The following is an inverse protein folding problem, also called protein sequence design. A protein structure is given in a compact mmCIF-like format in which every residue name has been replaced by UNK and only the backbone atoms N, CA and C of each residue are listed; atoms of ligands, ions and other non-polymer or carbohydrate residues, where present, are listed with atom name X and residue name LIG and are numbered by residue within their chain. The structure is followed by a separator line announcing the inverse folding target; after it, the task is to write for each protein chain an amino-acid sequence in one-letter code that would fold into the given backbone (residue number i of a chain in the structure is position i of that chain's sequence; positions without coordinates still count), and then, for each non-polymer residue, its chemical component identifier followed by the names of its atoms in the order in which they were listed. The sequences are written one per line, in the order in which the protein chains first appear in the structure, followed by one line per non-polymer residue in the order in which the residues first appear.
data_IF_156543442349
#
_entry.id   IF_156543442349
#
_cell.length_a   1.000
_cell.length_b   1.000
_cell.length_c   1.000
_cell.angle_alpha   90.00
_cell.angle_beta   90.00
_cell.angle_gamma   90.00
#
_symmetry.space_group_name_H-M   'P 1'
#
loop_
_entity.id
_entity.type
_entity.pdbx_description
1 polymer ?
#
# COMPACT_ATOMS: atom_id res chain seq x y z
N UNK A 1 -5.27 -42.90 -15.20
CA UNK A 1 -5.35 -41.80 -13.70
C UNK A 1 -5.18 -42.34 -12.84
N UNK A 2 -3.81 -41.81 -12.48
CA UNK A 2 -3.11 -41.90 -11.10
C UNK A 2 -3.36 -40.45 -10.26
N UNK A 3 -4.42 -40.90 -9.17
CA UNK A 3 -5.55 -39.93 -8.69
C UNK A 3 -4.09 -39.32 -7.81
N UNK A 4 -3.27 -38.21 -7.67
CA UNK A 4 -2.39 -37.46 -6.85
C UNK A 4 -3.06 -37.83 -5.46
N UNK A 5 -2.46 -38.61 -4.36
CA UNK A 5 -2.85 -38.73 -3.00
C UNK A 5 -3.66 -37.71 -2.35
N UNK A 6 -4.27 -37.57 -2.15
CA UNK A 6 -5.63 -36.58 -2.00
C UNK A 6 -4.96 -36.16 -0.21
N UNK A 7 -4.16 -36.53 0.63
CA UNK A 7 -4.46 -37.12 1.80
C UNK A 7 -3.86 -35.49 2.61
N UNK A 8 -3.16 -34.39 1.87
CA UNK A 8 -2.45 -33.49 2.69
C UNK A 8 -2.51 -32.19 1.68
N UNK A 9 -3.21 -32.11 0.74
CA UNK A 9 -2.90 -30.95 -0.14
C UNK A 9 -3.80 -29.96 0.53
N UNK A 10 -4.95 -30.24 0.79
CA UNK A 10 -6.43 -29.35 1.44
C UNK A 10 -6.18 -28.96 2.97
N UNK A 11 -6.43 -27.79 2.67
CA UNK A 11 -6.55 -27.12 4.72
C UNK A 11 -7.87 -27.81 5.21
N UNK A 12 -8.67 -27.81 4.80
CA UNK A 12 -10.39 -28.52 4.82
C UNK A 12 -10.24 -29.81 4.29
N UNK A 13 -11.26 -30.44 5.08
CA UNK A 13 -11.81 -31.84 4.25
C UNK A 13 -12.35 -31.52 2.79
N UNK A 14 -12.86 -32.34 1.79
CA UNK A 14 -12.77 -32.11 0.37
C UNK A 14 -14.51 -31.72 0.54
N UNK A 15 -15.04 -32.87 1.24
CA UNK A 15 -16.30 -32.67 1.53
C UNK A 15 -17.06 -31.21 2.30
N UNK A 16 -16.35 -30.81 3.00
CA UNK A 16 -16.68 -29.55 3.77
C UNK A 16 -16.38 -28.09 3.07
N UNK A 17 -15.05 -28.59 2.20
CA UNK A 17 -14.78 -27.56 1.35
C UNK A 17 -15.97 -27.49 0.22
N UNK A 18 -16.77 -28.57 -0.37
CA UNK A 18 -17.31 -27.87 -0.95
C UNK A 18 -18.74 -27.64 -0.58
N UNK A 19 -19.54 -27.70 0.62
CA UNK A 19 -20.29 -26.82 1.43
C UNK A 19 -19.82 -25.92 1.52
N UNK A 20 -18.65 -24.57 1.59
CA UNK A 20 -18.42 -23.28 1.52
C UNK A 20 -17.81 -23.09 0.52
N UNK A 21 -18.04 -23.77 -1.12
CA UNK A 21 -17.45 -23.64 -2.21
C UNK A 21 -16.38 -23.52 -2.57
N UNK A 22 -14.94 -23.87 -1.68
CA UNK A 22 -13.61 -23.99 -1.98
C UNK A 22 -13.19 -24.68 -2.82
N UNK A 23 -14.38 -25.57 -3.65
CA UNK A 23 -13.25 -26.47 -4.66
C UNK A 23 -12.53 -26.05 -5.89
N UNK A 24 -11.54 -26.16 -5.59
CA UNK A 24 -10.59 -25.76 -7.42
C UNK A 24 -10.94 -27.12 -7.87
N UNK A 25 -11.15 -27.69 -8.97
CA UNK A 25 -11.49 -28.59 -10.41
C UNK A 25 -10.39 -28.31 -11.39
N UNK A 26 -8.98 -28.78 -11.09
CA UNK A 26 -8.29 -28.70 -11.80
C UNK A 26 -7.55 -29.74 -11.68
N UNK A 27 -7.22 -30.57 -12.75
CA UNK A 27 -6.44 -31.36 -13.06
C UNK A 27 -4.52 -31.78 -13.27
N UNK A 28 -4.09 -31.79 -12.17
CA UNK A 28 -2.36 -31.70 -12.60
C UNK A 28 -1.38 -32.91 -12.77
N UNK A 29 -0.98 -33.17 -14.13
CA UNK A 29 -0.83 -34.35 -14.63
C UNK A 29 0.79 -33.68 -14.50
N UNK A 30 1.19 -32.54 -14.65
CA UNK A 30 2.51 -32.25 -14.48
C UNK A 30 3.01 -31.88 -15.75
N UNK A 31 2.67 -32.62 -16.73
CA UNK A 31 2.59 -31.99 -18.27
C UNK A 31 1.79 -30.56 -18.89
N UNK A 32 1.93 -29.30 -19.24
CA UNK A 32 1.41 -28.16 -19.42
C UNK A 32 0.12 -28.52 -20.57
N UNK A 33 0.86 -29.27 -21.57
CA UNK A 33 -0.02 -29.32 -23.01
C UNK A 33 -1.28 -30.52 -22.33
N UNK A 34 -0.79 -31.92 -21.78
CA UNK A 34 -2.08 -32.65 -21.10
C UNK A 34 -2.98 -31.93 -20.47
N UNK A 35 -2.29 -31.04 -19.59
CA UNK A 35 -2.95 -29.99 -18.69
C UNK A 35 -4.31 -29.11 -18.81
N UNK A 36 -3.29 -28.62 -20.05
CA UNK A 36 -4.39 -27.67 -21.04
C UNK A 36 -5.55 -28.58 -21.73
N UNK A 37 -5.23 -29.63 -22.48
CA UNK A 37 -5.77 -30.34 -23.32
C UNK A 37 -6.88 -31.45 -22.29
N UNK A 38 -7.16 -31.87 -20.99
CA UNK A 38 -7.80 -32.37 -20.00
C UNK A 38 -8.64 -30.90 -19.53
N UNK A 39 -8.06 -29.92 -19.23
CA UNK A 39 -8.62 -28.59 -18.37
C UNK A 39 -8.93 -27.92 -19.20
N UNK A 40 -10.27 -27.63 -20.30
CA UNK A 40 -10.51 -26.65 -20.95
C UNK A 40 -10.38 -25.34 -20.50
N UNK A 41 -9.40 -24.73 -20.09
CA UNK A 41 -9.88 -23.58 -19.47
C UNK A 41 -9.60 -22.54 -20.11
N UNK A 42 -9.56 -22.75 -21.44
CA UNK A 42 -9.91 -21.13 -22.70
C UNK A 42 -11.26 -20.84 -22.92
N UNK A 43 -11.60 -20.18 -22.65
CA UNK A 43 -13.23 -19.68 -22.78
C UNK A 43 -13.52 -19.20 -24.51
N UNK A 44 -14.30 -20.25 -25.15
CA UNK A 44 -14.88 -19.47 -26.55
C UNK A 44 -15.15 -18.52 -26.68
N UNK A 45 -15.57 -17.74 -27.85
CA UNK A 45 -16.20 -16.17 -28.24
C UNK A 45 -17.15 -16.15 -28.13
N UNK A 46 -18.05 -17.38 -27.64
CA UNK A 46 -19.62 -17.26 -27.05
C UNK A 46 -19.39 -16.92 -25.47
N UNK A 47 -18.57 -18.22 -24.95
CA UNK A 47 -18.21 -17.69 -23.27
C UNK A 47 -17.98 -16.37 -23.07
N UNK A 48 -17.00 -16.10 -24.08
CA UNK A 48 -16.49 -14.70 -23.62
C UNK A 48 -17.72 -13.33 -23.54
N UNK A 49 -18.52 -13.38 -24.72
CA UNK A 49 -19.43 -12.43 -24.77
C UNK A 49 -20.72 -12.87 -23.34
N UNK A 50 -21.21 -14.27 -23.12
CA UNK A 50 -21.83 -14.53 -22.02
C UNK A 50 -20.69 -13.75 -20.73
N UNK A 51 -19.87 -13.86 -20.73
CA UNK A 51 -19.26 -13.66 -19.62
C UNK A 51 -19.88 -11.56 -19.43
N UNK A 52 -19.36 -11.27 -20.14
CA UNK A 52 -19.35 -9.41 -20.47
C UNK A 52 -20.87 -9.35 -20.71
N UNK A 53 -21.91 -10.17 -21.04
CA UNK A 53 -23.20 -9.79 -21.11
C UNK A 53 -24.12 -10.01 -19.89
N UNK A 54 -24.07 -11.10 -19.35
CA UNK A 54 -24.70 -12.00 -18.22
C UNK A 54 -23.76 -12.72 -17.26
N UNK A 55 -22.73 -11.89 -16.70
CA UNK A 55 -21.79 -12.80 -15.95
C UNK A 55 -22.14 -13.88 -15.12
N UNK A 56 -23.32 -13.73 -14.03
CA UNK A 56 -23.82 -14.49 -13.12
C UNK A 56 -24.46 -15.98 -13.72
N UNK A 57 -24.93 -15.62 -14.78
CA UNK A 57 -25.74 -16.90 -15.32
C UNK A 57 -24.50 -17.65 -16.09
N UNK A 58 -23.22 -16.96 -16.33
CA UNK A 58 -22.35 -17.60 -17.24
C UNK A 58 -21.57 -18.55 -15.75
N UNK A 59 -21.33 -17.99 -14.70
CA UNK A 59 -20.89 -18.31 -13.56
C UNK A 59 -21.66 -19.70 -13.18
N UNK A 60 -23.03 -19.70 -12.87
CA UNK A 60 -23.81 -20.43 -12.81
C UNK A 60 -23.59 -21.53 -13.80
N UNK A 61 -23.74 -21.33 -15.03
CA UNK A 61 -23.73 -22.74 -15.75
C UNK A 61 -22.11 -23.30 -15.63
N UNK A 62 -21.28 -22.15 -15.66
CA UNK A 62 -19.76 -22.99 -15.59
C UNK A 62 -19.19 -23.62 -14.89
N UNK A 63 -19.71 -23.94 -13.40
CA UNK A 63 -19.07 -24.63 -12.20
C UNK A 63 -19.81 -24.51 -10.81
N UNK A 64 -21.33 -23.92 -11.07
CA UNK A 64 -21.74 -24.11 -9.58
C UNK A 64 -21.54 -22.42 -8.68
N UNK A 65 -22.36 -22.45 -7.90
CA UNK A 65 -22.25 -21.14 -6.83
C UNK A 65 -21.92 -21.82 -5.12
N UNK A 66 -21.10 -21.19 -4.89
CA UNK A 66 -20.32 -21.52 -3.71
C UNK A 66 -20.90 -20.45 -2.52
N UNK A 67 -21.13 -21.16 -1.13
CA UNK A 67 -21.42 -20.04 -0.15
C UNK A 67 -21.02 -18.79 -0.21
N UNK A 68 -21.05 -18.33 1.45
CA UNK A 68 -20.08 -17.47 2.05
C UNK A 68 -18.45 -17.41 1.51
N UNK A 69 -17.72 -18.72 1.34
CA UNK A 69 -16.73 -18.87 1.42
C UNK A 69 -15.88 -18.28 2.64
N UNK A 70 -16.57 -18.79 3.75
CA UNK A 70 -15.73 -17.94 4.69
C UNK A 70 -15.72 -18.87 5.91
N UNK A 71 -14.29 -19.36 6.70
CA UNK A 71 -14.42 -20.20 7.30
C UNK A 71 -13.51 -19.74 9.09
N UNK A 72 -14.48 -19.12 9.68
CA UNK A 72 -13.64 -18.13 10.91
C UNK A 72 -13.20 -19.31 12.26
N UNK A 73 -13.11 -20.58 11.60
CA UNK A 73 -12.61 -21.50 12.76
C UNK A 73 -11.18 -21.38 12.56
N UNK A 74 -10.47 -20.83 11.16
CA UNK A 74 -8.98 -20.66 11.44
C UNK A 74 -8.31 -19.13 11.48
N UNK A 75 -9.50 -18.28 12.16
CA UNK A 75 -9.28 -17.00 13.02
C UNK A 75 -7.91 -17.17 14.11
N UNK A 76 -8.26 -18.07 15.10
CA UNK A 76 -7.51 -18.74 15.70
C UNK A 76 -5.47 -18.51 15.26
N UNK A 77 -5.79 -18.89 14.09
CA UNK A 77 -4.06 -19.28 13.24
C UNK A 77 -3.57 -17.90 13.18
N UNK A 78 -4.06 -16.08 12.97
CA UNK A 78 -3.84 -14.97 13.19
C UNK A 78 -3.30 -14.31 14.10
N UNK A 79 -4.25 -15.25 15.49
CA UNK A 79 -4.18 -14.29 17.05
C UNK A 79 -2.23 -14.19 16.88
N UNK A 80 -1.12 -14.67 16.66
CA UNK A 80 -0.13 -14.50 16.83
C UNK A 80 0.47 -13.15 16.08
N UNK A 81 -0.35 -12.56 15.26
CA UNK A 81 0.55 -11.31 14.92
C UNK A 81 0.18 -10.37 16.07
N UNK A 82 -0.53 -10.12 17.20
CA UNK A 82 -0.49 -9.52 17.74
C UNK A 82 0.98 -9.13 18.66
N UNK A 83 1.73 -10.35 19.02
CA UNK A 83 3.02 -10.10 19.09
C UNK A 83 3.57 -9.37 18.12
N UNK A 84 3.68 -9.57 16.99
CA UNK A 84 3.81 -8.57 15.87
C UNK A 84 4.09 -7.31 16.19
N UNK A 85 2.82 -6.57 16.53
CA UNK A 85 1.89 -5.50 16.73
C UNK A 85 2.57 -4.67 18.22
N UNK A 86 3.18 -5.62 18.86
CA UNK A 86 3.79 -5.58 20.10
C UNK A 86 5.38 -5.24 19.65
N UNK A 87 6.04 -5.55 19.20
CA UNK A 87 7.02 -5.93 18.37
C UNK A 87 7.23 -4.48 17.77
N UNK A 88 6.49 -4.26 16.84
CA UNK A 88 6.41 -2.85 15.89
C UNK A 88 6.37 -1.48 16.70
N UNK A 89 4.97 -1.58 17.75
CA UNK A 89 4.99 -0.42 18.40
C UNK A 89 6.42 -0.17 19.46
N UNK A 90 6.70 -0.90 19.56
CA UNK A 90 7.69 -1.45 20.78
C UNK A 90 9.31 0.02 19.88
N UNK A 91 9.20 -0.80 18.86
CA UNK A 91 10.43 -0.61 17.54
C UNK A 91 9.88 0.69 17.24
N UNK A 92 9.09 0.68 16.92
CA UNK A 92 8.34 2.46 16.76
C UNK A 92 8.60 3.56 17.45
N UNK A 93 8.38 2.55 18.71
CA UNK A 93 8.38 4.12 20.21
C UNK A 93 9.88 4.15 20.34
N UNK A 94 10.52 3.33 20.30
CA UNK A 94 12.05 3.15 20.10
C UNK A 94 12.51 4.27 19.24
N UNK A 95 12.40 3.98 18.27
CA UNK A 95 12.85 4.62 16.80
C UNK A 95 12.38 6.14 16.70
N UNK A 96 11.51 6.36 17.27
CA UNK A 96 10.52 8.02 17.37
C UNK A 96 11.87 8.86 17.81
N UNK A 97 12.26 8.31 18.94
CA UNK A 97 13.57 8.87 19.62
C UNK A 97 14.89 9.66 18.38
N UNK A 98 15.04 8.08 17.92
CA UNK A 98 16.63 8.34 17.10
C UNK A 98 16.15 8.98 15.72
N UNK A 99 14.95 9.03 15.08
CA UNK A 99 14.66 9.68 13.97
C UNK A 99 14.32 11.04 14.13
N UNK A 100 13.42 11.13 15.69
CA UNK A 100 13.83 12.90 15.40
C UNK A 100 15.12 13.70 15.31
N UNK A 101 15.79 12.88 16.50
CA UNK A 101 17.08 13.52 16.51
C UNK A 101 18.04 13.67 14.86
N UNK A 102 17.72 12.73 13.82
CA UNK A 102 18.04 12.64 12.92
C UNK A 102 17.20 13.75 11.80
N UNK A 103 16.35 13.78 12.34
CA UNK A 103 15.33 15.50 11.61
C UNK A 103 15.91 16.26 12.30
N UNK A 104 16.38 16.75 13.12
CA UNK A 104 17.09 17.81 13.66
C UNK A 104 18.14 18.07 13.30
N UNK A 105 19.13 16.67 13.13
CA UNK A 105 20.56 16.82 12.21
C UNK A 105 20.05 17.23 11.55
N UNK A 106 19.37 16.76 10.00
CA UNK A 106 19.06 16.93 9.03
C UNK A 106 18.68 18.31 8.73
N UNK A 107 17.83 19.13 9.58
CA UNK A 107 17.46 20.55 9.53
C UNK A 107 16.37 20.10 9.06
N UNK A 108 15.24 19.36 8.91
CA UNK A 108 14.13 19.60 8.29
C UNK A 108 12.93 20.41 9.05
N UNK A 109 13.81 20.82 10.35
CA UNK A 109 13.47 22.12 11.49
C UNK A 109 14.78 22.55 12.35
N UNK A 110 14.44 23.56 12.43
CA UNK A 110 14.90 24.24 13.16
C UNK A 110 14.49 25.40 14.56
N UNK A 111 14.84 24.96 15.67
CA UNK A 111 13.71 25.64 16.84
C UNK A 111 14.30 26.64 17.30
N UNK A 112 13.91 27.43 18.11
CA UNK A 112 14.38 28.78 18.47
C UNK A 112 15.47 28.27 19.50
N UNK A 113 16.56 29.61 19.49
CA UNK A 113 17.32 28.83 20.31
C UNK A 113 17.92 27.45 20.12
N UNK A 114 17.33 26.59 19.47
CA UNK A 114 18.23 24.96 19.27
C UNK A 114 17.62 24.12 20.74
N UNK A 115 16.70 24.69 21.64
CA UNK A 115 16.11 23.62 22.04
C UNK A 115 14.72 23.55 21.23
N UNK A 116 14.38 21.85 21.58
CA UNK A 116 13.19 20.74 21.21
C UNK A 116 12.39 21.27 21.78
N UNK A 117 12.12 22.34 23.22
CA UNK A 117 10.32 22.38 23.55
C UNK A 117 10.23 23.68 23.08
N UNK A 118 10.84 25.14 22.32
CA UNK A 118 10.64 25.37 21.93
C UNK A 118 9.85 25.23 20.38
N UNK A 119 10.21 24.18 20.09
CA UNK A 119 8.87 24.26 18.30
C UNK A 119 7.84 24.66 18.57
N UNK A 120 7.20 25.28 17.51
CA UNK A 120 5.66 25.29 17.39
C UNK A 120 5.10 24.09 16.95
N UNK A 121 3.74 24.38 17.16
CA UNK A 121 3.02 23.06 16.68
C UNK A 121 3.47 22.81 14.91
N UNK A 122 2.83 23.22 13.89
CA UNK A 122 3.55 23.06 13.16
C UNK A 122 4.44 22.24 12.91
N UNK A 123 6.19 22.88 13.12
CA UNK A 123 7.38 22.77 13.43
C UNK A 123 7.18 21.35 13.84
N UNK A 124 6.39 20.30 15.01
CA UNK A 124 6.08 19.56 15.92
C UNK A 124 5.62 18.84 14.90
N UNK A 125 4.79 19.08 14.07
CA UNK A 125 3.96 18.31 12.91
C UNK A 125 4.88 17.87 11.90
N UNK A 126 5.50 18.69 11.16
CA UNK A 126 6.71 18.24 10.48
C UNK A 126 7.24 17.56 10.69
N UNK A 127 7.91 17.78 11.96
CA UNK A 127 9.22 16.65 12.28
C UNK A 127 8.19 15.27 12.50
N UNK A 128 7.44 15.10 12.92
CA UNK A 128 6.36 13.70 13.00
C UNK A 128 6.21 13.30 11.86
N UNK A 129 5.86 13.91 11.54
CA UNK A 129 5.48 13.50 9.40
C UNK A 129 6.35 12.90 8.71
N UNK A 130 8.14 13.55 9.36
CA UNK A 130 9.37 12.89 8.48
C UNK A 130 9.46 11.63 9.11
N UNK A 131 9.21 11.51 10.67
CA UNK A 131 10.03 10.44 11.11
C UNK A 131 8.49 9.56 11.03
N UNK A 132 7.12 9.57 10.44
CA UNK A 132 6.56 8.25 10.34
C UNK A 132 6.75 7.81 8.79
N UNK A 133 7.26 8.88 7.77
CA UNK A 133 7.48 8.34 6.58
C UNK A 133 8.82 7.68 6.57
N UNK A 134 10.22 8.21 7.14
CA UNK A 134 11.00 7.31 7.81
C UNK A 134 11.14 5.94 8.30
N UNK A 135 9.88 5.90 8.87
CA UNK A 135 9.43 4.45 9.61
C UNK A 135 8.89 3.49 8.67
N UNK A 136 7.83 4.21 7.55
CA UNK A 136 7.32 3.53 6.96
C UNK A 136 8.05 3.21 5.87
N UNK A 137 9.33 3.71 5.23
CA UNK A 137 10.43 3.35 4.50
C UNK A 137 11.10 2.40 5.21
N UNK A 138 11.27 2.49 6.23
CA UNK A 138 12.15 0.96 6.57
C UNK A 138 11.41 -0.24 7.12
N UNK A 139 10.04 0.21 7.07
CA UNK A 139 9.27 -1.08 7.28
C UNK A 139 9.08 -1.63 5.88
N UNK A 140 8.59 -0.95 5.07
CA UNK A 140 8.58 -1.72 3.45
C UNK A 140 9.55 -2.23 3.09
N UNK A 141 10.59 -1.51 3.32
CA UNK A 141 12.37 -2.04 2.51
C UNK A 141 11.86 -3.65 3.43
N UNK A 142 11.95 -3.83 4.50
CA UNK A 142 11.96 -4.76 5.27
C UNK A 142 11.21 -5.64 4.62
N UNK A 143 9.89 -5.74 5.18
CA UNK A 143 8.42 -6.56 4.34
C UNK A 143 8.49 -6.54 2.49
N UNK A 144 8.98 -6.15 2.06
CA UNK A 144 9.31 -6.46 0.26
C UNK A 144 10.42 -7.45 0.91
N UNK A 145 11.81 -7.22 1.09
CA UNK A 145 12.79 -7.74 1.40
C UNK A 145 12.25 -9.28 2.17
N UNK A 146 11.32 -9.66 2.79
CA UNK A 146 11.12 -10.67 3.82
C UNK A 146 9.55 -11.23 2.55
N UNK A 147 9.34 -10.76 1.86
CA UNK A 147 8.15 -11.08 0.94
C UNK A 147 8.84 -11.76 0.00
N UNK A 148 9.77 -11.11 -0.84
CA UNK A 148 10.59 -11.32 -1.84
C UNK A 148 11.32 -13.12 -1.54
N UNK A 149 11.89 -13.10 -0.20
CA UNK A 149 12.74 -14.56 -0.22
C UNK A 149 11.48 -15.66 0.06
N UNK A 150 10.30 -15.49 0.65
CA UNK A 150 9.14 -16.28 0.30
C UNK A 150 8.85 -16.08 -0.70
N UNK A 151 8.85 -15.84 -1.70
CA UNK A 151 7.81 -16.12 -2.71
C UNK A 151 8.68 -16.18 -4.04
N UNK A 152 10.15 -15.63 -4.21
CA UNK A 152 10.71 -16.26 -5.17
C UNK A 152 10.65 -17.66 -5.65
N UNK A 153 10.80 -18.54 -4.87
CA UNK A 153 10.68 -20.25 -5.73
C UNK A 153 9.29 -20.45 -5.50
N UNK A 154 8.23 -20.20 -5.65
CA UNK A 154 6.72 -20.26 -5.66
C UNK A 154 6.19 -20.88 -6.87
N UNK A 155 5.73 -21.43 -7.34
CA UNK A 155 5.37 -21.73 -8.68
C UNK A 155 4.12 -20.30 -9.30
N UNK A 156 3.34 -19.96 -8.43
CA UNK A 156 2.47 -19.10 -8.46
C UNK A 156 2.81 -17.53 -8.17
N UNK A 157 4.30 -17.70 -7.94
CA UNK A 157 4.64 -16.26 -8.19
C UNK A 157 5.11 -16.16 -9.61
N UNK A 158 5.20 -14.78 -10.18
CA UNK A 158 5.23 -14.13 -11.30
C UNK A 158 4.80 -12.56 -11.53
N UNK A 159 6.13 -11.97 -11.97
CA UNK A 159 5.67 -10.43 -11.90
C UNK A 159 5.37 -10.28 -13.74
N UNK A 160 4.96 -10.20 -13.67
CA UNK A 160 3.53 -10.24 -14.17
C UNK A 160 3.23 -11.60 -13.79
N UNK A 161 2.08 -12.13 -13.75
CA UNK A 161 1.63 -12.93 -12.94
C UNK A 161 1.48 -13.90 -14.82
N UNK A 162 1.93 -15.42 -15.18
CA UNK A 162 1.96 -15.60 -16.72
C UNK A 162 1.03 -16.75 -16.51
N UNK A 163 0.34 -17.07 -17.48
CA UNK A 163 -0.76 -18.38 -17.65
C UNK A 163 -0.67 -19.58 -16.27
N UNK A 164 0.61 -20.19 -16.31
CA UNK A 164 0.99 -21.05 -15.21
C UNK A 164 0.99 -20.61 -13.80
N UNK A 165 1.68 -19.50 -13.99
CA UNK A 165 1.53 -18.94 -12.61
C UNK A 165 0.26 -18.78 -11.62
N UNK A 166 -0.91 -18.49 -12.75
CA UNK A 166 -2.54 -18.22 -12.00
C UNK A 166 -3.16 -19.66 -12.22
N UNK A 167 -2.84 -20.14 -13.18
CA UNK A 167 -3.35 -21.66 -12.83
C UNK A 167 -3.15 -22.12 -10.67
N UNK A 168 -1.76 -22.11 -11.03
CA UNK A 168 -0.71 -22.22 -9.72
C UNK A 168 -1.33 -21.96 -8.68
N UNK A 169 -1.69 -20.46 -8.77
CA UNK A 169 -2.34 -19.61 -7.50
C UNK A 169 -3.56 -19.84 -7.22
N UNK A 170 -5.08 -20.11 -8.16
CA UNK A 170 -5.77 -20.88 -8.45
C UNK A 170 -6.12 -22.65 -7.25
N UNK A 171 -5.53 -23.32 -7.81
CA UNK A 171 -5.18 -24.52 -7.50
C UNK A 171 -4.05 -24.89 -6.82
N UNK A 172 -4.08 -25.83 -5.50
CA UNK A 172 -4.99 -26.23 -5.59
C UNK A 172 -5.92 -25.16 -4.36
N UNK A 173 -7.31 -25.33 -4.44
CA UNK A 173 -8.02 -24.66 -2.91
C UNK A 173 -9.08 -25.30 -2.45
N UNK A 174 -9.59 -24.99 -1.37
CA UNK A 174 -8.67 -24.48 -0.13
C UNK A 174 -7.11 -25.11 0.16
N UNK A 175 -5.78 -24.70 0.35
CA UNK A 175 -4.93 -25.38 0.37
C UNK A 175 -4.07 -25.21 1.82
N UNK A 176 -3.38 -26.15 2.23
CA UNK A 176 -2.85 -25.35 3.67
C UNK A 176 -1.58 -24.74 3.58
N UNK A 177 -1.65 -23.99 3.83
CA UNK A 177 -0.51 -22.51 4.15
C UNK A 177 0.76 -22.86 4.35
N UNK A 178 1.84 -22.69 4.09
CA UNK A 178 3.12 -23.06 4.48
C UNK A 178 3.32 -22.19 5.32
N UNK A 179 3.95 -22.67 6.31
CA UNK A 179 4.47 -21.80 7.94
C UNK A 179 5.04 -20.54 7.67
N UNK A 180 6.35 -20.37 6.55
CA UNK A 180 6.39 -19.10 6.28
C UNK A 180 5.65 -18.12 5.72
N UNK A 181 4.83 -18.61 4.71
CA UNK A 181 3.28 -17.33 4.42
C UNK A 181 2.96 -17.02 5.30
N UNK A 182 2.47 -18.02 6.43
CA UNK A 182 1.62 -17.71 7.47
C UNK A 182 2.24 -16.81 8.26
N UNK A 183 3.38 -17.08 8.27
CA UNK A 183 4.53 -16.08 8.80
C UNK A 183 4.64 -14.56 8.80
N UNK A 184 4.58 -13.94 7.37
CA UNK A 184 4.61 -13.30 6.42
C UNK A 184 3.86 -12.57 6.69
N UNK A 185 2.02 -13.23 6.26
CA UNK A 185 0.40 -13.03 6.67
C UNK A 185 0.85 -12.12 7.70
N UNK A 186 0.97 -13.27 9.10
CA UNK A 186 1.16 -12.55 10.63
C UNK A 186 2.21 -11.22 10.79
N UNK A 187 3.14 -11.23 10.22
CA UNK A 187 3.85 -9.87 10.21
C UNK A 187 3.28 -9.11 9.72
N UNK A 188 2.77 -8.77 8.40
CA UNK A 188 1.80 -7.74 7.83
C UNK A 188 0.90 -7.33 8.56
N UNK A 189 0.02 -8.08 8.77
CA UNK A 189 -1.48 -8.16 9.79
C UNK A 189 -0.74 -7.24 11.58
N UNK A 190 0.36 -7.85 11.77
CA UNK A 190 0.74 -7.62 12.66
C UNK A 190 1.26 -5.44 13.14
N UNK A 191 1.96 -5.33 11.68
CA UNK A 191 2.17 -4.25 11.84
C UNK A 191 0.90 -3.67 10.91
N UNK A 192 -0.06 -3.85 10.22
CA UNK A 192 -1.41 -2.61 10.30
C UNK A 192 -2.07 -2.82 11.09
N UNK A 193 -2.11 -3.42 12.18
CA UNK A 193 -3.07 -3.29 13.66
C UNK A 193 -1.91 -2.19 14.38
N UNK A 194 -0.64 -2.07 14.39
CA UNK A 194 0.24 -1.37 15.45
C UNK A 194 0.11 -0.05 14.72
N UNK A 195 0.13 0.16 13.44
CA UNK A 195 0.13 1.42 12.62
C UNK A 195 -1.86 1.75 12.90
N UNK A 196 -2.41 1.51 13.00
CA UNK A 196 -3.76 1.86 13.52
C UNK A 196 -3.76 2.27 14.51
N UNK A 197 -3.34 1.11 15.63
CA UNK A 197 -3.01 1.83 17.46
C UNK A 197 -2.42 3.08 17.46
N UNK A 198 -1.16 3.37 16.08
CA UNK A 198 -0.58 4.69 16.52
C UNK A 198 -1.38 5.46 15.98
N UNK A 199 -2.23 5.53 15.06
CA UNK A 199 -3.32 6.51 14.21
C UNK A 199 -4.17 6.70 15.53
N UNK A 200 -5.10 6.06 16.17
CA UNK A 200 -5.88 6.49 17.91
C UNK A 200 -5.49 6.97 18.44
N UNK A 201 -3.74 6.61 18.71
CA UNK A 201 -2.79 7.42 19.73
C UNK A 201 -2.71 8.48 19.70
N UNK A 202 -2.24 8.95 18.15
CA UNK A 202 -2.09 10.22 17.55
C UNK A 202 -3.39 11.48 17.19
N UNK A 203 -4.55 10.74 17.59
CA UNK A 203 -5.78 11.48 16.70
C UNK A 203 -6.36 12.90 17.35
N UNK A 204 -5.62 12.95 18.83
CA UNK A 204 -5.56 14.71 18.62
C UNK A 204 -4.68 16.10 17.68
N UNK A 205 -4.08 15.19 17.29
CA UNK A 205 -3.38 15.85 15.81
C UNK A 205 -4.40 15.60 14.85
N UNK A 206 -4.98 16.55 14.97
CA UNK A 206 -6.30 17.14 13.66
C UNK A 206 -5.36 17.33 12.49
N UNK A 207 -5.64 16.19 11.73
CA UNK A 207 -5.22 15.98 10.39
C UNK A 207 -6.66 16.00 9.65
N UNK A 208 -6.42 16.62 8.24
CA UNK A 208 -7.22 16.71 7.25
C UNK A 208 -7.67 15.64 6.72
N UNK A 209 -7.11 14.37 6.87
CA UNK A 209 -7.02 13.18 5.89
C UNK A 209 -6.86 12.10 6.56
N UNK A 210 -7.01 12.53 8.33
CA UNK A 210 -7.47 11.62 9.06
C UNK A 210 -7.89 10.37 8.85
N UNK A 211 -9.42 10.71 8.37
CA UNK A 211 -10.93 9.89 7.94
C UNK A 211 -10.74 8.86 6.66
N UNK A 212 -9.46 9.53 5.56
CA UNK A 212 -9.44 8.70 4.54
C UNK A 212 -8.45 8.20 5.53
N UNK A 213 -7.61 8.15 5.82
CA UNK A 213 -6.25 6.93 6.36
C UNK A 213 -6.75 5.97 6.90
N UNK A 214 -7.57 6.65 8.16
CA UNK A 214 -8.75 5.27 9.12
C UNK A 214 -9.11 4.35 8.35
N UNK A 215 -10.20 4.81 7.48
CA UNK A 215 -11.48 3.79 6.72
C UNK A 215 -10.38 3.06 5.56
N UNK A 216 -9.16 3.77 5.29
CA UNK A 216 -8.06 2.77 4.43
C UNK A 216 -7.64 1.72 5.00
N UNK A 217 -7.28 1.92 6.37
CA UNK A 217 -6.70 0.78 7.66
C UNK A 217 -7.61 -0.17 7.53
N UNK A 218 -8.83 0.16 7.52
CA UNK A 218 -9.97 -0.58 8.33
C UNK A 218 -10.32 -1.74 7.62
N UNK A 219 -10.42 -1.02 5.47
CA UNK A 219 -10.15 -1.86 5.06
C UNK A 219 -9.08 -2.85 4.58
N UNK A 220 -7.93 -2.24 4.85
CA UNK A 220 -6.81 -3.41 4.07
C UNK A 220 -6.96 -4.50 5.81
N UNK A 221 -6.77 -3.99 7.05
CA UNK A 221 -7.04 -5.21 8.20
C UNK A 221 -8.67 -6.32 7.57
N UNK A 222 -9.38 -5.72 7.07
CA UNK A 222 -10.51 -6.56 6.66
C UNK A 222 -9.97 -6.81 5.39
N UNK A 223 -9.53 -6.90 4.44
CA UNK A 223 -9.44 -7.29 3.57
C UNK A 223 -8.13 -8.36 3.67
N UNK A 224 -7.31 -8.24 4.39
CA UNK A 224 -6.35 -9.57 4.97
C UNK A 224 -7.06 -10.64 5.98
N UNK A 225 -7.96 -10.16 6.90
CA UNK A 225 -8.39 -11.09 7.89
C UNK A 225 -9.37 -12.01 6.75
N UNK A 226 -10.41 -11.64 5.95
CA UNK A 226 -11.27 -12.09 4.91
C UNK A 226 -10.44 -13.23 4.31
N UNK A 227 -9.11 -12.67 3.47
CA UNK A 227 -8.56 -13.45 2.33
C UNK A 227 -7.84 -14.82 3.15
N UNK A 228 -7.74 -14.54 4.96
CA UNK A 228 -7.07 -15.77 5.37
C UNK A 228 -8.37 -16.58 5.75
N UNK A 229 -9.49 -15.98 6.07
CA UNK A 229 -10.57 -17.15 6.54
C UNK A 229 -11.18 -17.74 5.06
N UNK A 230 -10.72 -16.99 3.99
CA UNK A 230 -11.51 -17.73 2.83
C UNK A 230 -10.17 -18.32 1.94
N UNK A 231 -9.40 -18.83 2.63
CA UNK A 231 -8.00 -19.56 2.38
C UNK A 231 -7.03 -18.85 1.39
N UNK A 232 -6.96 -17.78 1.18
CA UNK A 232 -7.01 -17.33 -0.39
C UNK A 232 -5.10 -16.23 0.25
N UNK A 233 -4.53 -17.62 0.56
CA UNK A 233 -3.16 -16.90 1.35
C UNK A 233 -2.43 -16.61 0.08
N UNK A 234 -2.64 -16.85 -1.13
CA UNK A 234 -1.43 -16.69 -1.92
C UNK A 234 -1.81 -15.51 -2.68
N UNK A 235 -3.13 -15.11 -2.65
CA UNK A 235 -3.77 -14.02 -3.29
C UNK A 235 -3.21 -12.48 -2.31
N UNK A 236 -3.43 -13.03 -0.90
CA UNK A 236 -3.20 -11.98 0.15
C UNK A 236 -1.62 -11.61 0.55
N UNK A 237 -0.97 -12.70 0.11
CA UNK A 237 0.71 -12.13 0.63
C UNK A 237 1.16 -11.65 -1.06
N UNK A 238 0.71 -12.21 -2.75
CA UNK A 238 1.12 -11.25 -3.70
C UNK A 238 0.44 -9.76 -3.67
N UNK A 239 -0.56 -9.77 -3.14
CA UNK A 239 -1.10 -8.44 -3.11
C UNK A 239 -0.38 -7.58 -2.22
N UNK A 240 -0.15 -8.05 -0.57
CA UNK A 240 0.75 -7.31 0.29
C UNK A 240 2.29 -6.96 -0.27
N UNK A 241 2.97 -8.28 -0.88
CA UNK A 241 4.24 -7.42 -1.80
C UNK A 241 4.18 -6.59 -2.17
N UNK A 242 3.46 -6.75 -3.31
CA UNK A 242 3.10 -5.34 -4.63
C UNK A 242 3.20 -3.96 -3.92
N UNK A 243 2.83 -4.19 -2.83
CA UNK A 243 1.68 -2.99 -2.14
C UNK A 243 2.94 -2.47 -1.65
N UNK A 244 3.63 -3.01 -0.45
CA UNK A 244 4.99 -2.76 0.13
C UNK A 244 6.04 -2.29 -0.65
N UNK A 245 6.35 -2.86 -1.87
CA UNK A 245 7.22 -3.07 -2.71
C UNK A 245 6.86 -1.73 -3.66
N UNK A 246 5.89 -1.15 -3.96
CA UNK A 246 5.95 0.27 -4.55
C UNK A 246 5.59 1.30 -3.37
N UNK A 247 5.40 1.67 -2.69
CA UNK A 247 5.79 2.19 -1.38
C UNK A 247 6.60 2.77 -0.67
N UNK A 248 7.74 1.87 -1.08
CA UNK A 248 9.25 2.34 -0.61
C UNK A 248 9.92 3.43 -1.23
N UNK A 249 9.63 3.81 -2.20
CA UNK A 249 9.67 4.88 -3.26
C UNK A 249 9.26 6.16 -2.61
N UNK A 250 7.99 6.09 -2.57
CA UNK A 250 6.89 7.16 -2.20
C UNK A 250 7.72 7.53 -0.87
N UNK A 251 7.39 6.81 0.10
CA UNK A 251 7.44 6.89 1.23
C UNK A 251 9.23 7.58 1.56
N UNK A 252 10.08 7.21 0.95
CA UNK A 252 11.49 7.83 0.56
C UNK A 252 11.43 8.90 -0.06
N UNK A 253 10.93 9.15 -1.13
CA UNK A 253 10.48 10.50 -1.90
C UNK A 253 9.91 11.93 -0.44
N UNK A 254 8.94 11.68 0.24
CA UNK A 254 8.58 12.46 0.96
C UNK A 254 9.72 12.80 2.41
N UNK A 255 10.14 11.76 2.28
CA UNK A 255 11.43 12.03 3.47
C UNK A 255 12.35 12.98 3.07
N UNK A 256 12.83 12.69 1.60
CA UNK A 256 13.62 13.32 1.07
C UNK A 256 12.92 14.85 0.42
N UNK A 257 11.62 15.43 0.50
CA UNK A 257 10.94 16.46 -0.09
C UNK A 257 11.50 17.18 1.55
N UNK A 258 10.80 16.38 2.84
CA UNK A 258 11.07 17.37 3.88
C UNK A 258 12.28 17.86 4.22
N UNK A 259 13.50 17.27 3.71
CA UNK A 259 14.71 18.24 4.22
C UNK A 259 14.62 18.58 3.05
N UNK A 260 14.70 18.96 1.80
CA UNK A 260 14.87 19.82 0.77
C UNK A 260 13.79 20.97 0.87
N UNK A 261 12.31 20.80 1.70
CA UNK A 261 11.68 21.95 1.92
C UNK A 261 12.58 23.01 2.91
N UNK A 262 13.02 22.06 3.91
CA UNK A 262 13.59 22.43 4.96
C UNK A 262 14.79 23.52 4.21
N UNK A 263 15.73 22.84 3.82
CA UNK A 263 16.67 23.84 3.49
C UNK A 263 16.44 25.19 2.72
N UNK A 264 15.37 25.00 2.01
CA UNK A 264 14.99 26.19 0.42
C UNK A 264 14.07 27.26 1.77
N UNK A 265 13.42 26.36 3.00
CA UNK A 265 12.98 27.68 3.67
C UNK A 265 13.96 28.24 4.05
N UNK A 266 15.36 27.93 4.69
CA UNK A 266 16.32 28.28 5.52
C UNK A 266 16.71 29.51 4.38
N UNK A 267 17.16 28.94 3.21
CA UNK A 267 17.71 30.11 2.13
C UNK A 267 16.96 31.03 1.71
N UNK A 268 15.82 31.35 1.79
CA UNK A 268 14.60 32.18 1.59
C UNK A 268 14.31 33.14 2.96
N UNK A 269 14.86 32.62 4.01
CA UNK A 269 14.74 33.18 5.54
C UNK A 269 15.95 34.00 5.71
N UNK A 270 16.79 33.69 4.57
CA UNK A 270 18.65 33.93 5.06
C UNK A 270 18.20 35.32 4.13
N UNK A 271 18.05 35.13 2.92
CA UNK A 271 17.71 36.15 1.71
C UNK A 271 16.79 37.80 2.24
N UNK A 272 15.81 36.69 3.25
CA UNK A 272 14.68 37.83 3.61
C UNK A 272 15.21 38.65 5.01
N UNK A 273 16.87 38.50 5.39
CA UNK A 273 17.05 39.32 6.59
C UNK A 273 16.32 39.02 7.80
N UNK A 274 15.61 37.95 7.96
CA UNK A 274 14.93 37.33 9.08
C UNK A 274 15.80 36.60 10.10
N UNK A 275 17.17 37.03 9.88
CA UNK A 275 18.05 36.04 10.73
C UNK A 275 18.07 36.08 11.91
N UNK A 276 17.45 36.43 13.09
CA UNK A 276 17.86 36.44 14.17
C UNK A 276 18.21 35.42 15.17
N UNK A 277 18.15 34.44 14.80
CA UNK A 277 18.77 32.70 15.66
C UNK A 277 20.25 32.64 14.63
N UNK A 278 21.36 32.35 15.64
CA UNK A 278 22.68 32.38 15.12
C UNK A 278 22.37 30.72 13.95
N UNK A 279 22.60 30.57 12.93
CA UNK A 279 22.58 29.45 11.67
C UNK A 279 23.32 28.68 12.64
N UNK A 280 22.61 27.51 13.15
CA UNK A 280 23.36 26.71 13.42
C UNK A 280 23.90 25.66 11.81
N UNK A 281 25.00 25.96 11.18
CA UNK A 281 26.12 25.59 10.35
C UNK A 281 25.56 24.23 9.93
N UNK A 282 24.94 24.34 8.54
CA UNK A 282 24.25 22.92 8.10
C UNK A 282 25.79 21.79 8.16
N UNK A 283 26.00 20.30 8.73
CA UNK A 283 26.96 19.72 8.39
C UNK A 283 27.54 19.53 6.93
N UNK A 284 28.34 20.63 6.27
CA UNK A 284 28.39 20.84 5.19
C UNK A 284 29.42 19.67 4.06
N UNK A 285 28.53 17.86 4.49
CA UNK A 285 28.92 17.13 3.68
C UNK A 285 28.76 17.06 2.59
N UNK A 286 29.29 16.78 1.46
CA UNK A 286 29.01 16.70 -0.03
C UNK A 286 28.19 15.54 -0.21
N UNK A 287 28.21 14.33 0.52
CA UNK A 287 27.16 13.44 0.62
C UNK A 287 25.69 14.24 1.06
N UNK A 288 25.68 14.99 2.20
CA UNK A 288 24.29 15.44 2.36
C UNK A 288 23.28 16.16 0.83
N UNK A 289 24.45 17.17 0.03
CA UNK A 289 24.07 17.73 -0.86
C UNK A 289 23.65 17.02 -2.04
N UNK A 290 24.73 15.78 -1.84
CA UNK A 290 24.22 15.28 -3.25
C UNK A 290 22.96 13.91 -3.26
N UNK A 291 22.84 13.69 -1.97
CA UNK A 291 21.71 12.79 -1.26
C UNK A 291 19.95 13.96 -1.39
N UNK A 292 20.23 15.11 -0.85
CA UNK A 292 18.92 15.83 -0.22
C UNK A 292 19.15 16.90 -1.61
N UNK A 293 18.78 16.82 -3.00
CA UNK A 293 18.48 17.52 -3.86
C UNK A 293 17.68 16.93 -4.93
N UNK A 294 16.64 18.48 -5.19
CA UNK A 294 15.83 18.55 -6.45
C UNK A 294 15.72 17.00 -7.11
N UNK A 295 16.70 16.61 -7.95
CA UNK A 295 16.98 16.07 -8.92
C UNK A 295 16.96 14.66 -8.16
N UNK A 296 17.29 14.41 -6.97
CA UNK A 296 17.52 13.16 -6.55
C UNK A 296 15.79 12.88 -6.19
N UNK A 297 14.98 13.79 -5.51
CA UNK A 297 13.92 13.74 -5.25
C UNK A 297 13.09 13.72 -6.48
N UNK A 298 13.24 14.22 -7.47
CA UNK A 298 12.59 13.98 -8.58
C UNK A 298 12.50 12.21 -9.48
N UNK A 299 13.55 11.74 -9.06
CA UNK A 299 14.42 10.63 -9.41
C UNK A 299 13.50 9.90 -8.62
N UNK A 300 13.65 9.55 -7.44
CA UNK A 300 12.81 8.70 -6.40
C UNK A 300 11.15 9.10 -6.86
N UNK A 301 10.61 9.96 -7.32
CA UNK A 301 9.12 9.90 -7.92
C UNK A 301 8.95 9.59 -9.05
N UNK A 302 9.65 10.15 -9.80
CA UNK A 302 9.62 8.79 -11.13
C UNK A 302 10.02 7.76 -11.14
N UNK A 303 10.60 7.44 -10.86
CA UNK A 303 10.70 5.56 -10.38
C UNK A 303 9.87 5.27 -9.85
N UNK A 304 8.78 5.78 -8.47
CA UNK A 304 7.96 5.23 -8.06
C UNK A 304 6.96 5.50 -9.13
N UNK A 305 7.07 6.14 -9.69
CA UNK A 305 5.88 6.17 -10.81
C UNK A 305 5.71 4.95 -12.02
N UNK A 306 7.15 4.85 -12.06
CA UNK A 306 6.78 3.21 -12.84
C UNK A 306 6.65 2.57 -12.61
N UNK A 307 7.03 2.03 -10.79
CA UNK A 307 6.95 0.67 -10.19
C UNK A 307 5.68 1.15 -9.47
N UNK A 308 4.92 2.35 -9.70
CA UNK A 308 3.31 2.15 -9.37
C UNK A 308 2.63 1.31 -10.40
N UNK A 309 3.00 2.21 -11.81
CA UNK A 309 2.29 1.80 -13.06
C UNK A 309 2.15 0.37 -13.30
N UNK A 310 3.55 -0.69 -12.86
CA UNK A 310 4.27 -1.87 -13.43
C UNK A 310 3.47 -2.27 -12.16
N UNK A 311 3.14 -2.24 -10.75
CA UNK A 311 2.26 -2.93 -9.35
C UNK A 311 0.92 -2.62 -9.53
N UNK A 312 0.58 -1.76 -9.86
CA UNK A 312 -1.04 -1.36 -9.80
C UNK A 312 -1.84 -1.38 -11.33
N UNK A 313 -1.67 -1.02 -12.11
CA UNK A 313 -1.94 -1.17 -13.51
C UNK A 313 -1.10 -1.91 -14.21
N UNK A 314 0.10 -3.32 -13.76
CA UNK A 314 0.38 -4.37 -14.75
C UNK A 314 -0.38 -5.28 -14.04
N UNK A 315 0.56 -5.63 -13.26
CA UNK A 315 0.46 -6.65 -12.18
C UNK A 315 -0.73 -7.07 -11.75
N UNK A 316 -2.10 -6.26 -10.72
CA UNK A 316 -2.78 -5.99 -10.30
C UNK A 316 -4.15 -6.08 -11.35
N UNK A 317 -4.42 -5.91 -12.46
CA UNK A 317 -4.84 -6.17 -13.53
C UNK A 317 -4.75 -7.46 -14.21
N UNK A 318 -3.28 -7.45 -14.38
CA UNK A 318 -3.21 -9.16 -14.96
C UNK A 318 -4.06 -10.38 -13.66
N UNK A 319 -3.53 -9.98 -12.20
CA UNK A 319 -4.08 -10.89 -11.64
C UNK A 319 -5.46 -10.76 -11.35
N UNK A 320 -6.22 -9.84 -11.47
CA UNK A 320 -7.82 -9.82 -11.53
C UNK A 320 -8.18 -10.31 -12.79
N UNK A 321 -7.76 -10.21 -13.87
CA UNK A 321 -8.69 -10.73 -14.94
C UNK A 321 -8.36 -12.23 -15.11
N UNK A 322 -7.18 -12.49 -14.51
CA UNK A 322 -6.66 -14.26 -14.67
C UNK A 322 -8.12 -14.52 -13.73
N UNK A 323 -7.52 -14.38 -12.54
CA UNK A 323 -9.13 -14.83 -11.54
C UNK A 323 -10.78 -14.91 -12.24
N UNK A 324 -11.18 -13.81 -13.19
CA UNK A 324 -11.75 -14.37 -13.16
C UNK A 324 -12.55 -15.02 -14.75
N UNK A 325 -11.20 -14.89 -15.00
CA UNK A 325 -11.35 -16.04 -16.60
C UNK A 325 -10.97 -17.14 -16.54
N UNK A 326 -9.97 -17.89 -15.59
CA UNK A 326 -9.57 -18.82 -15.07
C UNK A 326 -10.57 -19.79 -13.67
N UNK A 327 -10.61 -18.82 -12.80
CA UNK A 327 -11.25 -18.83 -11.43
C UNK A 327 -12.86 -19.51 -11.73
N UNK A 328 -13.59 -19.07 -12.99
CA UNK A 328 -14.76 -19.70 -13.30
C UNK A 328 -14.83 -21.14 -13.92
N UNK A 329 -13.44 -21.87 -14.46
CA UNK A 329 -13.59 -22.62 -14.97
C UNK A 329 -13.30 -23.79 -13.81
N UNK A 330 -12.00 -22.84 -13.03
CA UNK A 330 -11.34 -23.87 -12.27
C UNK A 330 -11.73 -24.59 -10.59
N UNK A 331 -12.46 -23.49 -10.29
CA UNK A 331 -13.05 -23.23 -8.85
C UNK A 331 -14.73 -22.61 -8.45
N UNK A 332 -15.03 -23.11 -7.64
CA UNK A 332 -17.02 -22.79 -7.30
C UNK A 332 -16.55 -21.23 -6.79
N UNK A 333 -17.59 -20.52 -7.21
CA UNK A 333 -17.30 -18.82 -6.99
C UNK A 333 -18.10 -18.88 -5.33
N UNK A 334 -17.38 -17.85 -4.73
CA UNK A 334 -17.81 -17.52 -3.61
C UNK A 334 -18.27 -16.23 -3.38
N UNK A 335 -19.09 -15.70 -2.72
CA UNK A 335 -19.27 -14.53 -2.38
C UNK A 335 -17.82 -13.32 -1.71
N UNK A 336 -17.18 -13.93 -0.63
CA UNK A 336 -15.81 -13.39 -0.42
C UNK A 336 -14.84 -13.79 -1.39
N UNK A 337 -15.09 -14.68 -2.43
CA UNK A 337 -13.68 -14.02 -3.58
C UNK A 337 -14.11 -12.89 -4.69
N UNK A 338 -15.52 -12.87 -4.61
CA UNK A 338 -16.13 -12.19 -5.80
C UNK A 338 -16.14 -10.48 -4.61
N UNK A 339 -16.25 -10.45 -3.68
CA UNK A 339 -15.73 -9.11 -2.99
C UNK A 339 -14.48 -8.50 -2.73
N UNK A 340 -13.40 -9.96 -2.73
CA UNK A 340 -12.42 -9.84 -2.83
C UNK A 340 -11.56 -8.94 -4.45
N UNK A 341 -12.05 -9.59 -4.98
CA UNK A 341 -11.86 -9.28 -6.47
C UNK A 341 -12.20 -7.85 -6.71
N UNK A 342 -14.04 -7.22 -6.53
CA UNK A 342 -14.54 -6.06 -6.53
C UNK A 342 -13.68 -4.99 -5.90
N UNK A 343 -13.29 -5.10 -4.43
CA UNK A 343 -12.43 -4.38 -3.98
C UNK A 343 -11.01 -4.10 -4.82
N UNK A 344 -10.07 -5.33 -5.35
CA UNK A 344 -9.04 -5.48 -5.76
C UNK A 344 -9.14 -4.20 -7.14
N UNK A 345 -10.26 -4.98 -7.72
CA UNK A 345 -10.58 -3.78 -9.15
C UNK A 345 -11.33 -2.49 -8.97
N UNK A 346 -11.67 -1.95 -7.77
CA UNK A 346 -11.84 -1.04 -7.16
C UNK A 346 -10.67 -0.23 -6.94
N UNK A 347 -9.86 -0.96 -6.00
CA UNK A 347 -8.64 -0.48 -6.22
C UNK A 347 -7.52 0.45 -7.32
N UNK A 348 -8.09 -0.71 -8.25
CA UNK A 348 -7.33 -0.35 -9.96
C UNK A 348 -7.43 0.61 -10.35
N UNK A 349 -9.44 0.51 -10.52
CA UNK A 349 -9.99 1.72 -11.24
C UNK A 349 -10.02 3.33 -10.18
N UNK A 350 -9.04 3.24 -8.67
CA UNK A 350 -8.99 4.47 -7.89
C UNK A 350 -7.44 4.86 -8.61
N UNK A 351 -6.37 3.70 -8.34
CA UNK A 351 -5.25 3.82 -9.09
C UNK A 351 -5.34 4.42 -10.70
N UNK A 352 -5.97 3.77 -11.24
CA UNK A 352 -6.00 4.59 -12.51
C UNK A 352 -6.97 6.40 -12.63
N UNK A 353 -7.76 6.55 -11.75
CA UNK A 353 -8.37 7.71 -11.84
C UNK A 353 -7.16 8.74 -11.38
N UNK A 354 -6.22 8.56 -9.90
CA UNK A 354 -4.98 9.05 -9.62
C UNK A 354 -4.72 9.32 -10.71
N UNK A 355 -3.83 8.35 -11.61
CA UNK A 355 -3.03 8.41 -12.54
C UNK A 355 -3.40 10.08 -14.16
N UNK A 356 -4.77 9.13 -14.20
CA UNK A 356 -5.13 10.20 -15.41
C UNK A 356 -5.33 11.70 -14.82
N UNK A 357 -5.58 11.63 -13.27
CA UNK A 357 -5.34 13.15 -12.60
C UNK A 357 -4.20 13.83 -12.66
N UNK A 358 -3.20 13.23 -12.03
CA UNK A 358 -2.10 13.45 -11.97
C UNK A 358 -1.36 14.02 -13.08
N UNK A 359 -1.76 13.19 -14.12
CA UNK A 359 -1.06 13.49 -15.64
C UNK A 359 -1.92 14.85 -16.69
N UNK A 360 -2.94 14.97 -15.93
CA UNK A 360 -4.05 15.84 -16.33
C UNK A 360 -3.73 17.00 -15.90
N UNK A 361 -3.44 17.49 -14.48
CA UNK A 361 -2.52 18.17 -13.45
C UNK A 361 -0.80 18.80 -14.53
N UNK A 362 -0.16 17.52 -14.26
CA UNK A 362 1.30 17.74 -14.89
C UNK A 362 0.93 18.35 -16.64
N UNK A 363 0.13 18.08 -17.26
CA UNK A 363 -0.09 18.53 -18.66
C UNK A 363 -0.68 19.94 -18.75
N UNK A 364 -1.29 20.04 -17.45
CA UNK A 364 -2.16 21.56 -17.49
C UNK A 364 -1.16 22.39 -16.87
N UNK A 365 -0.36 22.13 -16.28
CA UNK A 365 1.00 22.46 -15.44
C UNK A 365 1.85 23.26 -16.53
N UNK A 366 2.53 22.43 -17.28
CA UNK A 366 3.23 22.54 -18.20
C UNK A 366 2.35 23.88 -19.74
N UNK A 367 0.87 23.71 -19.66
CA UNK A 367 0.63 24.77 -20.21
C UNK A 367 0.40 26.44 -19.76
N UNK A 368 0.30 26.00 -18.93
CA UNK A 368 0.23 26.95 -17.73
C UNK A 368 1.26 28.33 -17.36
N UNK A 369 2.54 27.44 -17.53
CA UNK A 369 3.66 28.02 -17.37
C UNK A 369 4.35 28.18 -15.38
N UNK A 370 2.93 27.51 -14.74
CA UNK A 370 2.98 27.44 -13.27
C UNK A 370 4.93 26.40 -12.79
N UNK A 371 5.23 27.23 -12.14
CA UNK A 371 6.47 26.52 -11.47
C UNK A 371 5.53 24.94 -10.75
N UNK A 372 6.69 23.92 -11.35
CA UNK A 372 6.71 22.31 -10.59
C UNK A 372 6.20 22.09 -9.01
N UNK A 373 7.01 22.95 -8.16
CA UNK A 373 6.84 23.67 -6.72
C UNK A 373 5.26 23.47 -6.31
N UNK A 374 4.63 24.03 -7.35
CA UNK A 374 3.12 24.59 -6.21
C UNK A 374 2.12 23.09 -6.33
N UNK A 375 2.53 22.24 -7.12
CA UNK A 375 1.93 21.06 -7.64
C UNK A 375 1.92 19.89 -6.25
N UNK A 376 3.43 20.13 -5.72
CA UNK A 376 4.00 19.24 -4.71
C UNK A 376 3.82 19.94 -3.15
N UNK A 377 2.82 20.84 -2.84
CA UNK A 377 2.36 21.28 -1.41
C UNK A 377 1.16 21.14 -1.55
N UNK A 378 0.44 20.91 -1.89
CA UNK A 378 -1.26 21.04 -1.57
C UNK A 378 -1.92 20.25 -0.32
N UNK A 379 -0.90 19.51 0.34
CA UNK A 379 -1.43 18.86 1.35
C UNK A 379 -0.43 19.25 2.24
N UNK A 380 0.26 20.47 2.56
CA UNK A 380 1.02 20.83 3.51
C UNK A 380 0.62 22.57 3.97
N UNK A 381 -0.50 22.93 3.58
CA UNK A 381 -1.00 24.39 4.11
C UNK A 381 -1.60 24.84 4.95
N UNK A 382 -1.26 24.18 6.37
CA UNK A 382 -1.99 24.98 7.25
C UNK A 382 -0.48 26.19 7.67
N UNK A 383 -0.21 26.59 6.57
CA UNK A 383 0.66 28.04 7.44
C UNK A 383 0.10 29.13 7.72
N UNK A 384 -1.10 28.75 8.92
CA UNK A 384 -1.57 30.08 9.69
C UNK A 384 0.44 30.49 10.64
N UNK A 385 0.74 31.14 10.26
CA UNK A 385 1.79 31.93 10.44
C UNK A 385 1.00 33.59 10.44
N UNK A 386 0.54 33.83 10.74
CA UNK A 386 -0.33 35.37 10.57
C UNK A 386 0.13 36.13 11.75
N UNK A 387 0.27 36.19 12.44
CA UNK A 387 0.68 37.31 13.63
C UNK A 387 1.01 38.52 13.17
N UNK A 388 -0.45 39.25 12.79
CA UNK A 388 -0.31 40.38 12.66
C UNK A 388 -1.10 41.36 13.23
N UNK A 389 -0.53 42.41 13.93
CA UNK A 389 -0.47 42.89 15.05
C UNK A 389 -1.83 43.87 14.75
N UNK A 390 -2.51 43.92 15.42
CA UNK A 390 -4.04 44.91 15.05
C UNK A 390 -3.49 46.27 15.32
N UNK A 391 -3.66 46.68 13.83
CA UNK A 391 -2.90 48.34 13.62
C UNK A 391 -4.96 49.15 13.96
N UNK A 392 -4.41 49.97 14.64
CA UNK A 392 -6.03 50.59 15.09
C UNK A 392 -6.65 50.86 13.77
N UNK A 393 -8.21 50.96 13.54
CA UNK A 393 -9.28 51.29 12.75
C UNK A 393 -9.41 52.76 12.45
N UNK A 394 -8.30 53.58 11.34
CA UNK A 394 -8.73 54.51 11.05
C UNK A 394 -10.07 54.92 11.09
N UNK A 395 -10.88 55.81 11.92
CA UNK A 395 -11.84 56.48 11.66
C UNK A 395 -11.90 57.03 10.42
N UNK A 396 -12.71 56.80 9.23
CA UNK A 396 -13.24 57.75 7.94
C UNK A 396 -14.19 58.96 9.04
N UNK A 397 -14.06 60.15 8.99
CA UNK A 397 -14.13 60.96 9.02
C UNK A 397 -15.37 61.42 7.86
N UNK A 398 -16.98 61.32 8.12
CA UNK A 398 -17.34 62.14 6.93
C UNK A 398 -17.55 63.54 7.01
N UNK A 399 -17.31 64.33 5.91
CA UNK A 399 -17.80 65.83 5.20
C UNK A 399 -17.82 65.59 3.93
N UNK A 400 -19.26 65.38 3.76
CA UNK A 400 -19.68 66.81 3.59
C UNK A 400 -19.64 66.63 1.75
#
# INVERSE_FOLDING_TARGET
MALHPRGELYAMGPERAREYGFVSYYNHTGNETLDRLTNNITLTTEEWLQLVTSPVQFILKSGGWGGLGIDATVLSQLFPCLLWTIVFAGLRFFAQKQLSRLGLWLQVVVPRHGDKNNMTTSQRLKLKKFQNQLWLTVYYTASTIFGYVILRDKPWFGLPVSESNRIALLTPHPYKPEVELLRYYRYGLGFYIAEMAALVVEIDIKRSDFFEYFIHHVVTLLLIIISHCSYEHRFGVYVLFIHDASDILLALGKVINYVVKGDGNRMRNRKAGKSKNAAANAPVSRLYKAIFNDSMLTACFLMFTVLFLFFRLLCLPFLALGNIVYGVKIRMFTWSFAFLIFLLAGGIARAACVLVHTNSENIASTITGKSVEDIRSEDDDDDDDGGGEALPKKSKRKEK
#
